data_IF_356077501140
#
_entry.id   IF_356077501140
#
_cell.length_a   1.000
_cell.length_b   1.000
_cell.length_c   1.000
_cell.angle_alpha   90.00
_cell.angle_beta   90.00
_cell.angle_gamma   90.00
#
_symmetry.space_group_name_H-M   'P 1'
#
loop_
_entity.id
_entity.type
_entity.pdbx_description
1 polymer ?
#
# COMPACT_ATOMS: atom_id res chain seq x y z
N UNK A 1 42.07 22.69 -16.44
CA UNK A 1 40.75 22.56 -15.72
C UNK A 1 39.73 23.73 -16.55
N UNK A 2 38.66 23.68 -17.01
CA UNK A 2 38.10 24.78 -17.28
C UNK A 2 36.78 24.90 -16.08
N UNK A 3 36.90 25.99 -15.64
CA UNK A 3 35.75 26.87 -14.43
C UNK A 3 34.61 26.92 -15.38
N UNK A 4 33.99 26.64 -15.90
CA UNK A 4 32.95 27.31 -17.13
C UNK A 4 31.79 27.19 -15.93
N UNK A 5 31.07 27.88 -15.82
CA UNK A 5 29.60 27.98 -15.00
C UNK A 5 28.96 27.18 -15.57
N UNK A 6 29.09 27.43 -17.45
CA UNK A 6 27.68 26.61 -18.34
C UNK A 6 28.03 25.13 -18.04
N UNK A 7 29.21 24.93 -18.27
CA UNK A 7 29.21 23.22 -17.62
C UNK A 7 28.63 23.31 -16.51
N UNK A 8 29.01 23.43 -14.87
CA UNK A 8 28.49 23.20 -14.06
C UNK A 8 27.04 23.31 -14.58
N UNK A 9 26.41 24.56 -14.74
CA UNK A 9 25.10 24.28 -14.89
C UNK A 9 24.92 23.51 -15.96
N UNK A 10 24.94 22.84 -17.13
CA UNK A 10 24.51 21.62 -17.83
C UNK A 10 24.59 20.37 -17.29
N UNK A 11 25.58 20.21 -16.56
CA UNK A 11 25.97 18.59 -15.62
C UNK A 11 24.81 18.46 -14.62
N UNK A 12 24.34 19.75 -13.90
CA UNK A 12 23.75 20.37 -12.93
C UNK A 12 22.48 19.72 -13.46
N UNK A 13 21.74 20.39 -14.52
CA UNK A 13 20.06 19.80 -15.11
C UNK A 13 20.09 18.70 -15.56
N UNK A 14 21.58 17.91 -16.29
CA UNK A 14 21.78 16.68 -16.81
C UNK A 14 21.67 15.60 -15.56
N UNK A 15 22.02 15.73 -14.49
CA UNK A 15 21.84 14.75 -13.32
C UNK A 15 20.97 15.06 -12.48
N UNK A 16 20.82 16.28 -11.88
CA UNK A 16 19.41 16.24 -10.85
C UNK A 16 17.88 16.56 -11.46
N UNK A 17 17.85 16.65 -12.48
CA UNK A 17 16.53 16.84 -13.29
C UNK A 17 16.17 15.13 -13.67
N UNK A 18 17.35 14.61 -14.39
CA UNK A 18 16.72 13.29 -14.05
C UNK A 18 16.26 12.25 -12.73
N UNK A 19 17.29 12.71 -11.89
CA UNK A 19 17.67 12.33 -10.80
C UNK A 19 15.48 12.76 -9.77
N UNK A 20 15.43 13.78 -10.40
CA UNK A 20 14.15 14.44 -9.39
C UNK A 20 12.69 14.23 -10.37
N UNK A 21 12.96 13.70 -11.65
CA UNK A 21 11.76 13.04 -12.37
C UNK A 21 12.16 11.06 -12.53
N UNK A 22 12.74 10.58 -11.89
CA UNK A 22 12.84 9.43 -11.73
C UNK A 22 12.07 9.24 -9.64
N UNK A 23 12.81 10.22 -8.80
CA UNK A 23 11.79 10.28 -7.87
C UNK A 23 10.52 9.99 -7.57
N UNK A 24 9.97 11.46 -8.63
CA UNK A 24 8.45 11.31 -8.73
C UNK A 24 7.78 10.55 -9.21
N UNK A 25 8.50 9.92 -10.50
CA UNK A 25 8.14 8.49 -11.09
C UNK A 25 7.55 7.32 -10.29
N UNK A 26 8.61 7.05 -9.51
CA UNK A 26 8.53 5.81 -8.40
C UNK A 26 6.98 6.19 -7.45
N UNK A 27 7.54 8.01 -6.83
CA UNK A 27 6.35 7.86 -6.20
C UNK A 27 4.92 7.90 -6.68
N UNK A 28 4.86 8.31 -8.11
CA UNK A 28 3.75 7.96 -8.46
C UNK A 28 3.39 6.38 -9.15
N UNK A 29 4.31 5.57 -9.33
CA UNK A 29 4.00 4.49 -9.48
C UNK A 29 3.47 3.26 -8.13
N UNK A 30 4.11 3.73 -7.34
CA UNK A 30 3.91 3.05 -5.56
C UNK A 30 2.27 3.24 -5.50
N UNK A 31 1.80 4.86 -5.45
CA UNK A 31 0.55 5.60 -5.45
C UNK A 31 -0.25 4.55 -6.08
N UNK A 32 -0.35 4.52 -7.23
CA UNK A 32 -1.29 3.94 -8.21
C UNK A 32 -1.12 2.00 -7.71
N UNK A 33 0.17 1.70 -7.28
CA UNK A 33 -0.26 0.15 -6.84
C UNK A 33 -1.00 0.00 -5.43
N UNK A 34 -0.36 1.01 -4.33
CA UNK A 34 -1.42 1.43 -3.65
C UNK A 34 -2.73 1.18 -3.34
N UNK A 35 -3.63 2.42 -4.79
CA UNK A 35 -4.47 2.43 -4.96
C UNK A 35 -5.20 0.69 -5.64
N UNK A 36 -4.76 0.26 -6.52
CA UNK A 36 -5.32 -0.49 -6.85
C UNK A 36 -5.52 -1.57 -5.77
N UNK A 37 -4.21 -2.16 -5.12
CA UNK A 37 -4.84 -2.60 -3.83
C UNK A 37 -6.21 -2.28 -3.03
N UNK A 38 -6.38 -1.12 -2.68
CA UNK A 38 -7.00 -0.95 -1.78
C UNK A 38 -8.52 -0.96 -2.66
N UNK A 39 -8.08 -0.46 -3.85
CA UNK A 39 -10.02 -0.75 -4.59
C UNK A 39 -9.72 -2.69 -4.86
N UNK A 40 -9.28 -3.15 -4.56
CA UNK A 40 -9.18 -4.50 -5.09
C UNK A 40 -9.41 -5.24 -3.41
N UNK A 41 -8.68 -4.87 -2.68
CA UNK A 41 -8.92 -5.54 -0.97
C UNK A 41 -9.53 -5.28 -0.36
N UNK A 42 -9.66 -3.53 0.18
CA UNK A 42 -10.18 -2.73 0.92
C UNK A 42 -11.84 -2.25 0.61
N UNK A 43 -11.83 -1.78 -0.51
CA UNK A 43 -13.16 -1.30 -0.96
C UNK A 43 -14.38 -2.39 -1.14
N UNK A 44 -14.03 -3.31 -1.42
CA UNK A 44 -15.32 -4.68 -1.74
C UNK A 44 -15.95 -4.98 -0.52
N UNK A 45 -15.11 -4.74 0.59
CA UNK A 45 -15.39 -5.15 2.28
C UNK A 45 -16.13 -4.13 2.52
N UNK A 46 -16.15 -2.77 2.51
CA UNK A 46 -16.43 -1.67 2.82
C UNK A 46 -17.63 -1.33 2.10
N UNK A 47 -18.00 -1.58 0.80
CA UNK A 47 -18.74 -1.68 0.27
C UNK A 47 -20.11 -2.61 0.34
N UNK A 48 -19.85 -3.99 1.19
CA UNK A 48 -20.28 -4.97 1.42
C UNK A 48 -20.82 -4.81 2.70
N UNK A 49 -20.25 -3.75 3.51
CA UNK A 49 -20.64 -3.57 4.88
C UNK A 49 -20.47 -2.68 5.20
N UNK A 50 -21.35 -1.58 4.51
CA UNK A 50 -21.18 -0.02 4.62
C UNK A 50 -21.98 0.63 5.96
N UNK A 51 -22.72 -0.04 5.79
CA UNK A 51 -24.13 0.31 7.22
C UNK A 51 -23.33 0.04 8.09
N UNK A 52 -22.20 -0.80 8.38
CA UNK A 52 -21.45 -1.41 9.94
C UNK A 52 -20.44 -0.92 10.19
N UNK A 53 -20.58 0.06 11.25
CA UNK A 53 -19.61 0.81 12.18
C UNK A 53 -18.24 -0.47 12.29
N UNK A 54 -18.26 -1.19 12.95
CA UNK A 54 -17.25 -2.30 13.17
C UNK A 54 -16.35 -2.60 11.56
N UNK A 55 -16.76 -2.98 10.44
CA UNK A 55 -16.42 -3.18 9.27
C UNK A 55 -15.92 -1.77 8.90
N UNK A 56 -16.19 -0.63 8.68
CA UNK A 56 -15.44 0.71 8.57
C UNK A 56 -14.43 0.64 9.69
N UNK A 57 -14.04 0.62 11.02
CA UNK A 57 -12.70 0.52 11.74
C UNK A 57 -12.30 -0.25 11.25
N UNK A 58 -12.73 -1.92 11.00
CA UNK A 58 -11.47 -2.94 10.66
C UNK A 58 -10.40 -2.17 9.04
N UNK A 59 -11.13 -2.14 8.38
CA UNK A 59 -11.02 -1.56 6.52
C UNK A 59 -10.00 -0.29 7.02
N UNK A 60 -10.68 0.80 7.69
CA UNK A 60 -9.54 1.71 8.01
C UNK A 60 -8.45 1.92 9.09
N UNK A 61 -8.85 0.65 10.07
CA UNK A 61 -6.96 0.78 10.38
C UNK A 61 -6.21 -0.08 9.14
N UNK A 62 -6.97 -1.70 8.58
CA UNK A 62 -6.29 -2.09 7.94
C UNK A 62 -5.43 -1.07 6.71
N UNK A 63 -6.56 -0.09 6.00
CA UNK A 63 -5.41 0.64 5.23
C UNK A 63 -4.49 1.35 5.83
N UNK A 64 -4.62 1.97 7.12
CA UNK A 64 -4.11 3.21 7.71
C UNK A 64 -2.42 2.49 8.24
N UNK A 65 -2.20 1.52 8.29
CA UNK A 65 -1.11 0.50 8.02
C UNK A 65 -0.39 -0.02 6.84
N UNK A 66 -1.66 -0.05 5.92
CA UNK A 66 -0.87 0.14 4.49
C UNK A 66 -0.33 1.28 4.01
N UNK A 67 -1.00 2.69 4.12
CA UNK A 67 -0.60 3.70 3.89
C UNK A 67 1.03 3.74 4.58
N UNK A 68 1.07 3.77 6.38
CA UNK A 68 2.17 3.93 7.14
C UNK A 68 3.67 2.94 6.20
N UNK A 69 2.84 2.22 6.23
CA UNK A 69 4.01 1.41 5.41
C UNK A 69 5.21 1.83 3.87
N UNK A 70 4.40 2.27 3.23
CA UNK A 70 4.33 3.22 2.14
C UNK A 70 5.70 4.52 2.28
N UNK A 71 5.26 4.94 3.64
CA UNK A 71 5.94 6.35 2.99
C UNK A 71 7.23 5.72 4.11
N UNK A 72 7.65 4.44 4.37
CA UNK A 72 8.93 4.45 4.83
C UNK A 72 9.89 3.53 3.93
N UNK A 73 8.86 2.40 3.39
CA UNK A 73 9.34 1.32 2.31
C UNK A 73 9.32 1.90 0.35
N UNK A 74 10.70 1.85 -0.33
CA UNK A 74 10.81 1.68 -1.46
C UNK A 74 9.88 0.69 -2.14
N UNK A 75 9.19 -0.30 -1.73
CA UNK A 75 8.18 -1.24 -2.23
C UNK A 75 7.12 -1.30 -1.52
N UNK A 76 5.77 -1.43 -1.63
CA UNK A 76 4.62 -2.36 -0.89
C UNK A 76 4.80 -3.68 -1.21
N UNK A 77 5.12 -4.56 -0.38
CA UNK A 77 5.00 -6.32 -0.85
C UNK A 77 4.25 -6.75 -0.06
N UNK A 78 4.14 -8.24 -0.41
CA UNK A 78 2.95 -9.28 0.24
C UNK A 78 3.17 -9.48 1.54
N UNK A 79 4.52 -9.27 2.19
CA UNK A 79 4.88 -9.58 3.59
C UNK A 79 4.29 -8.21 4.15
N UNK A 80 4.17 -6.88 3.57
CA UNK A 80 3.50 -5.50 4.68
C UNK A 80 2.43 -5.93 4.61
N UNK A 81 1.47 -6.51 3.80
CA UNK A 81 0.29 -6.50 3.12
C UNK A 81 0.41 -7.53 4.30
N UNK A 82 0.22 -8.63 4.16
CA UNK A 82 0.15 -9.47 5.56
C UNK A 82 0.40 -9.33 6.99
N UNK A 83 1.70 -8.50 7.39
CA UNK A 83 1.95 -7.88 8.35
C UNK A 83 0.74 -7.20 9.32
N UNK A 84 0.07 -5.94 8.44
CA UNK A 84 -0.66 -5.35 8.23
C UNK A 84 -1.90 -5.71 8.89
N UNK A 85 -2.24 -7.18 7.92
CA UNK A 85 -3.59 -8.01 8.25
C UNK A 85 -3.41 -8.44 9.58
N UNK A 86 -2.39 -9.34 10.28
CA UNK A 86 -1.96 -9.91 11.27
C UNK A 86 -1.96 -8.46 12.67
N UNK A 87 -1.94 -7.41 12.38
CA UNK A 87 -2.04 -6.15 12.97
C UNK A 87 -3.51 -5.98 13.33
N UNK A 88 -4.25 -5.87 12.03
CA UNK A 88 -5.46 -5.95 12.32
C UNK A 88 -6.36 -6.59 12.97
N UNK A 89 -5.82 -8.55 12.75
CA UNK A 89 -6.26 -9.44 13.77
C UNK A 89 -6.27 -9.20 14.97
N UNK A 90 -5.12 -8.83 15.63
CA UNK A 90 -4.34 -8.32 16.89
C UNK A 90 -5.29 -7.37 17.61
N UNK A 91 -5.90 -5.90 17.02
CA UNK A 91 -6.63 -5.37 16.88
C UNK A 91 -7.88 -5.32 17.13
N UNK A 92 -8.63 -6.15 16.49
CA UNK A 92 -9.85 -6.66 16.69
C UNK A 92 -10.07 -7.59 18.19
N UNK A 93 -9.00 -8.72 18.37
CA UNK A 93 -8.88 -9.27 19.37
C UNK A 93 -8.98 -8.72 20.34
N UNK A 94 -7.78 -7.30 21.19
CA UNK A 94 -7.66 -6.44 21.79
C UNK A 94 -8.91 -5.86 22.20
N UNK A 95 -9.32 -5.38 21.23
CA UNK A 95 -10.86 -4.40 21.31
C UNK A 95 -12.08 -5.25 21.69
N UNK A 96 -11.85 -6.71 21.80
CA UNK A 96 -13.01 -7.61 21.79
C UNK A 96 -14.22 -7.32 20.84
N UNK A 97 -14.09 -6.73 19.43
CA UNK A 97 -14.91 -6.02 18.39
C UNK A 97 -15.82 -7.28 17.93
N UNK A 98 -17.07 -7.38 17.77
CA UNK A 98 -18.23 -8.01 18.03
C UNK A 98 -17.90 -9.09 16.76
N UNK A 99 -18.60 -10.41 17.02
CA UNK A 99 -19.07 -11.43 15.73
C UNK A 99 -18.37 -10.96 14.48
N UNK A 100 -18.89 -10.17 13.69
CA UNK A 100 -19.10 -10.39 12.54
C UNK A 100 -17.58 -9.84 11.66
N UNK A 101 -16.71 -9.26 13.16
CA UNK A 101 -15.03 -8.88 12.80
C UNK A 101 -14.50 -10.08 11.90
N UNK A 102 -14.57 -11.26 12.20
CA UNK A 102 -13.81 -12.39 11.92
C UNK A 102 -14.50 -12.87 11.01
N UNK A 103 -15.60 -12.80 9.99
CA UNK A 103 -16.09 -12.84 8.22
C UNK A 103 -15.25 -11.54 8.00
N UNK A 104 -15.19 -10.49 8.62
CA UNK A 104 -14.93 -9.34 7.68
C UNK A 104 -12.94 -9.50 7.61
N UNK A 105 -12.53 -9.51 8.52
CA UNK A 105 -11.35 -10.05 7.94
C UNK A 105 -10.53 -11.73 7.44
N UNK A 106 -11.71 -12.58 7.62
CA UNK A 106 -11.59 -13.38 6.49
C UNK A 106 -11.75 -13.21 5.08
N UNK A 107 -12.60 -12.17 4.60
CA UNK A 107 -12.59 -11.41 3.60
C UNK A 107 -11.55 -10.19 3.08
N UNK A 108 -11.14 -9.20 3.82
CA UNK A 108 -9.88 -8.77 3.56
C UNK A 108 -8.59 -9.78 3.33
N UNK A 109 -8.77 -10.51 4.33
CA UNK A 109 -7.27 -11.95 3.90
C UNK A 109 -7.60 -12.54 2.53
N UNK A 110 -9.00 -12.76 2.38
CA UNK A 110 -9.04 -14.05 0.78
C UNK A 110 -8.57 -12.89 -0.43
N UNK A 111 -9.19 -11.57 0.25
CA UNK A 111 -8.85 -10.60 -1.16
C UNK A 111 -7.53 -9.73 -1.33
N UNK A 112 -6.56 -9.73 -0.02
CA UNK A 112 -5.34 -9.83 -0.38
C UNK A 112 -4.59 -10.85 -1.05
N UNK A 113 -4.72 -12.02 -0.67
CA UNK A 113 -4.42 -13.74 -1.15
C UNK A 113 -4.30 -13.27 -2.17
N UNK A 114 -5.40 -12.88 -3.26
CA UNK A 114 -5.83 -12.96 -4.50
C UNK A 114 -5.35 -12.01 -5.12
N UNK A 115 -5.48 -10.76 -4.97
CA UNK A 115 -4.49 -9.72 -5.58
C UNK A 115 -3.00 -10.30 -5.73
N UNK A 116 -1.99 -10.49 -4.69
CA UNK A 116 -0.95 -11.12 -4.31
C UNK A 116 -0.89 -12.26 -5.62
N UNK A 117 -1.55 -13.37 -5.55
CA UNK A 117 -1.08 -14.27 -6.43
C UNK A 117 -1.31 -13.92 -8.06
N UNK A 118 -2.24 -12.83 -8.11
CA UNK A 118 -2.32 -12.29 -9.53
C UNK A 118 -0.81 -11.57 -10.00
N UNK A 119 -0.22 -11.20 -9.20
CA UNK A 119 0.61 -10.49 -9.11
C UNK A 119 1.80 -11.26 -9.12
N UNK A 120 1.78 -12.61 -9.08
CA UNK A 120 3.21 -13.52 -9.16
C UNK A 120 3.25 -13.76 -10.37
N UNK A 121 4.22 -13.76 -11.03
CA UNK A 121 4.47 -14.15 -12.57
C UNK A 121 3.97 -15.89 -12.50
N UNK A 122 3.30 -16.42 -13.31
CA UNK A 122 3.20 -17.73 -13.75
C UNK A 122 4.43 -18.13 -14.11
N UNK A 123 5.30 -18.64 -13.04
CA UNK A 123 6.69 -19.38 -13.40
C UNK A 123 7.87 -18.47 -13.64
N UNK A 124 8.92 -18.70 -12.85
CA UNK A 124 10.28 -18.53 -12.71
C UNK A 124 10.63 -20.22 -12.50
#
# INVERSE_FOLDING_TARGET
MSNDPFTKFLVRCLVIVPLLIAVVAINLMQARELDEWRDTVVMPVRVQYTDNPTANKITDYFQACASDSIEFLAHWTPNDAQKCLKDTFDFVEVLRLPPPSQRILEELNRNNDTYWRKLKPRGS
#
